data_IF_503438733366
#
_entry.id   IF_503438733366
#
_cell.length_a   1.000
_cell.length_b   1.000
_cell.length_c   1.000
_cell.angle_alpha   90.00
_cell.angle_beta   90.00
_cell.angle_gamma   90.00
#
_symmetry.space_group_name_H-M   'P 1'
#
loop_
_entity.id
_entity.type
_entity.pdbx_description
1 polymer ?
#
# COMPACT_ATOMS: atom_id res chain seq x y z
N UNK A 1 29.50 -41.37 -5.61
CA UNK A 1 29.48 -39.86 -5.28
C UNK A 1 28.23 -39.27 -5.27
N UNK A 2 28.31 -38.17 -4.75
CA UNK A 2 26.86 -37.72 -4.42
C UNK A 2 26.96 -36.58 -6.03
N UNK A 3 25.35 -36.48 -7.35
CA UNK A 3 25.71 -35.51 -7.74
C UNK A 3 25.60 -34.28 -7.30
N UNK A 4 25.88 -33.18 -8.01
CA UNK A 4 25.87 -32.05 -7.62
C UNK A 4 24.38 -31.58 -8.02
N UNK A 5 23.26 -30.72 -7.49
CA UNK A 5 21.84 -30.56 -7.71
C UNK A 5 22.39 -29.05 -8.87
N UNK A 6 20.95 -29.59 -9.89
CA UNK A 6 20.64 -27.98 -10.56
C UNK A 6 19.36 -27.83 -10.26
N UNK A 7 19.19 -26.49 -10.75
CA UNK A 7 18.13 -25.54 -10.42
C UNK A 7 17.79 -25.35 -11.66
N UNK A 8 16.18 -25.52 -11.65
CA UNK A 8 15.25 -24.96 -13.07
C UNK A 8 14.51 -24.19 -12.87
N UNK A 9 13.87 -23.91 -11.88
CA UNK A 9 12.76 -23.17 -11.93
C UNK A 9 12.15 -23.00 -9.96
N UNK A 10 11.90 -21.69 -9.70
CA UNK A 10 10.88 -21.47 -8.73
C UNK A 10 9.99 -21.01 -8.57
N UNK A 11 9.13 -21.64 -7.87
CA UNK A 11 7.47 -21.19 -7.81
C UNK A 11 7.02 -20.85 -6.30
N UNK A 12 6.73 -19.73 -6.07
CA UNK A 12 7.10 -18.55 -6.58
C UNK A 12 8.14 -17.99 -7.09
N UNK A 13 8.65 -17.37 -8.49
CA UNK A 13 9.80 -16.63 -8.13
C UNK A 13 10.04 -15.32 -8.03
N UNK A 14 9.28 -14.86 -7.71
CA UNK A 14 8.80 -13.75 -7.09
C UNK A 14 7.74 -13.44 -5.79
N UNK A 15 7.53 -12.45 -5.27
CA UNK A 15 6.63 -11.51 -4.86
C UNK A 15 6.49 -10.34 -3.95
N UNK A 16 5.53 -9.55 -4.14
CA UNK A 16 5.61 -7.96 -3.42
C UNK A 16 6.05 -7.98 -2.17
N UNK A 17 6.90 -7.50 -1.59
CA UNK A 17 8.01 -7.00 -0.46
C UNK A 17 6.61 -6.98 0.66
N UNK A 18 7.09 -8.08 1.22
CA UNK A 18 5.79 -8.28 2.68
C UNK A 18 6.28 -7.37 4.30
N UNK A 19 7.19 -6.58 4.00
CA UNK A 19 7.74 -6.17 5.25
C UNK A 19 8.50 -6.50 6.42
N UNK A 20 8.91 -6.61 7.45
CA UNK A 20 10.07 -7.70 7.93
C UNK A 20 9.65 -7.64 9.20
N UNK A 21 8.10 -8.26 9.50
CA UNK A 21 7.62 -8.62 9.99
C UNK A 21 6.91 -9.95 9.69
N UNK A 22 6.83 -10.20 8.35
CA UNK A 22 5.97 -11.59 7.90
C UNK A 22 6.26 -12.49 8.33
N UNK A 23 5.65 -13.48 7.77
CA UNK A 23 5.80 -14.99 8.77
C UNK A 23 6.61 -15.98 7.75
N UNK A 24 7.22 -15.34 6.45
CA UNK A 24 8.13 -15.70 5.31
C UNK A 24 7.43 -16.66 4.44
N UNK A 25 8.05 -16.92 2.97
CA UNK A 25 7.65 -17.84 2.18
C UNK A 25 7.93 -19.02 1.98
N UNK A 26 7.06 -20.00 1.51
CA UNK A 26 7.55 -21.31 1.22
C UNK A 26 7.28 -21.11 -0.24
N UNK A 27 8.56 -21.50 -0.69
CA UNK A 27 9.14 -21.25 -2.31
C UNK A 27 9.54 -22.86 -2.56
N UNK A 28 8.86 -23.48 -3.91
CA UNK A 28 9.39 -24.54 -4.05
C UNK A 28 10.25 -24.65 -5.10
N UNK A 29 11.52 -25.42 -4.78
CA UNK A 29 12.27 -25.08 -6.05
C UNK A 29 12.49 -26.26 -6.84
N UNK A 30 12.42 -26.01 -8.23
CA UNK A 30 12.62 -27.21 -9.14
C UNK A 30 13.81 -27.60 -9.56
N UNK A 31 14.20 -28.60 -10.06
CA UNK A 31 15.54 -28.80 -10.39
C UNK A 31 16.38 -30.55 -10.99
N UNK A 32 17.07 -30.81 -10.43
CA UNK A 32 17.49 -32.37 -10.62
C UNK A 32 18.33 -32.87 -9.73
N UNK A 33 18.73 -34.48 -9.22
CA UNK A 33 19.75 -34.49 -8.61
C UNK A 33 19.23 -34.10 -6.67
N UNK A 34 18.00 -33.69 -6.76
CA UNK A 34 18.38 -33.19 -4.86
C UNK A 34 18.21 -34.59 -4.53
N UNK A 35 19.13 -34.39 -3.01
CA UNK A 35 19.31 -35.59 -1.93
C UNK A 35 18.48 -35.21 -0.75
N UNK A 36 17.87 -36.32 0.23
CA UNK A 36 17.56 -36.25 1.48
C UNK A 36 17.89 -34.91 2.06
N UNK A 37 19.29 -34.98 2.30
CA UNK A 37 20.07 -34.00 3.10
C UNK A 37 20.44 -32.52 2.30
N UNK A 38 19.74 -32.37 0.88
CA UNK A 38 20.09 -31.57 0.56
C UNK A 38 19.48 -29.92 1.30
N UNK A 39 20.30 -28.64 1.17
CA UNK A 39 20.71 -27.52 2.24
C UNK A 39 20.07 -26.53 0.87
N UNK A 40 19.27 -25.09 1.31
CA UNK A 40 19.32 -24.40 0.24
C UNK A 40 19.45 -23.15 1.10
N UNK A 41 20.10 -22.65 0.29
CA UNK A 41 20.74 -20.80 0.90
C UNK A 41 20.24 -19.79 0.08
N UNK A 42 19.58 -19.29 0.95
CA UNK A 42 19.71 -17.73 0.38
C UNK A 42 21.04 -16.69 0.62
N UNK A 43 20.97 -16.30 -0.73
CA UNK A 43 22.50 -15.06 -0.58
C UNK A 43 23.81 -15.91 0.03
N UNK A 44 23.61 -17.16 0.36
CA UNK A 44 24.70 -17.75 0.93
C UNK A 44 24.37 -18.33 2.50
N UNK A 45 23.36 -17.84 2.48
CA UNK A 45 23.01 -17.95 4.27
C UNK A 45 21.71 -19.38 4.08
N UNK A 46 22.02 -20.19 5.17
CA UNK A 46 21.11 -21.70 4.43
C UNK A 46 19.65 -21.45 5.15
N UNK A 47 18.85 -21.62 4.41
CA UNK A 47 17.41 -21.46 4.84
C UNK A 47 16.72 -23.26 5.10
N UNK A 48 15.58 -22.99 5.92
CA UNK A 48 14.56 -24.64 6.19
C UNK A 48 14.39 -25.01 4.94
N UNK A 49 14.78 -26.49 4.75
CA UNK A 49 14.54 -27.09 3.22
C UNK A 49 14.38 -28.18 3.59
N UNK A 50 13.25 -28.45 2.83
CA UNK A 50 12.65 -29.85 3.29
C UNK A 50 12.69 -30.60 2.10
N UNK A 51 13.40 -31.83 1.86
CA UNK A 51 13.08 -32.73 1.11
C UNK A 51 11.69 -33.38 0.73
N UNK A 52 11.21 -32.99 -1.21
CA UNK A 52 10.39 -33.18 -1.40
C UNK A 52 10.20 -34.95 -2.22
N UNK A 53 11.19 -34.17 -3.16
CA UNK A 53 11.63 -35.81 -4.73
C UNK A 53 12.96 -35.46 -4.91
N UNK A 54 13.93 -36.25 -5.76
CA UNK A 54 15.03 -35.80 -6.42
C UNK A 54 14.96 -34.16 -7.12
N UNK A 55 13.78 -34.68 -7.35
CA UNK A 55 13.40 -32.81 -8.54
C UNK A 55 12.26 -31.35 -8.01
N UNK A 56 12.21 -32.13 -6.70
CA UNK A 56 11.77 -30.78 -6.01
C UNK A 56 11.93 -30.37 -4.59
N UNK A 57 12.32 -29.39 -4.15
CA UNK A 57 12.33 -29.17 -2.62
C UNK A 57 11.63 -28.16 -2.58
N UNK A 58 11.08 -28.08 -0.99
CA UNK A 58 10.44 -26.86 -0.41
C UNK A 58 11.36 -26.19 0.43
N UNK A 59 11.48 -24.73 -0.09
CA UNK A 59 12.41 -24.01 1.27
C UNK A 59 11.44 -22.51 1.28
N UNK A 60 11.98 -22.89 2.78
CA UNK A 60 11.01 -21.56 3.71
C UNK A 60 12.08 -20.34 3.20
N UNK A 61 11.97 -19.59 2.58
CA UNK A 61 12.33 -17.77 3.15
C UNK A 61 11.84 -17.29 4.02
N UNK A 62 12.92 -16.68 5.00
CA UNK A 62 12.24 -15.73 6.40
C UNK A 62 11.78 -14.54 5.52
N UNK A 63 10.60 -13.95 6.70
CA UNK A 63 10.62 -12.64 6.18
C UNK A 63 11.15 -11.23 6.08
N UNK A 64 12.62 -11.28 6.91
CA UNK A 64 13.56 -10.30 6.47
C UNK A 64 14.06 -10.81 5.04
N UNK A 65 13.90 -11.94 4.24
CA UNK A 65 15.08 -11.84 2.53
C UNK A 65 13.01 -11.44 1.92
N UNK A 66 12.47 -11.38 2.20
CA UNK A 66 11.14 -10.99 1.87
C UNK A 66 10.70 -9.90 2.09
N UNK A 67 11.56 -8.76 3.40
CA UNK A 67 10.77 -7.26 3.58
C UNK A 67 10.72 -6.70 2.71
N UNK A 68 11.85 -5.88 1.68
CA UNK A 68 11.85 -4.98 1.04
C UNK A 68 12.09 -5.60 -0.19
N UNK A 69 11.50 -4.68 -1.04
CA UNK A 69 11.98 -4.86 -2.67
C UNK A 69 13.69 -4.85 -3.56
N UNK A 70 13.73 -6.17 -3.89
CA UNK A 70 14.74 -5.93 -4.60
C UNK A 70 14.97 -7.81 -5.26
N UNK A 71 16.24 -8.42 -5.09
CA UNK A 71 16.44 -9.58 -5.68
C UNK A 71 17.14 -10.61 -4.43
N UNK A 72 17.32 -11.71 -4.57
CA UNK A 72 18.40 -12.43 -3.91
C UNK A 72 18.44 -13.85 -4.44
N UNK A 73 19.34 -14.45 -4.51
CA UNK A 73 19.57 -15.61 -4.96
C UNK A 73 19.58 -17.08 -4.38
N UNK A 74 18.83 -17.56 -4.73
CA UNK A 74 18.81 -19.13 -4.52
C UNK A 74 20.16 -20.22 -5.11
N UNK A 75 20.40 -20.61 -4.00
CA UNK A 75 21.10 -22.14 -4.14
C UNK A 75 20.67 -23.23 -3.37
N UNK A 76 21.24 -24.36 -4.05
CA UNK A 76 20.98 -25.79 -3.51
C UNK A 76 22.56 -26.59 -3.26
N UNK A 77 22.50 -27.24 -2.23
CA UNK A 77 23.87 -27.95 -1.68
C UNK A 77 23.93 -29.27 -1.93
N UNK A 78 24.34 -30.12 -2.05
CA UNK A 78 24.18 -31.87 -1.84
C UNK A 78 25.36 -31.96 -0.77
N UNK A 79 25.61 -33.27 0.05
CA UNK A 79 26.63 -33.41 1.11
C UNK A 79 27.90 -34.22 0.06
N UNK A 80 28.66 -33.78 0.53
CA UNK A 80 30.26 -34.58 0.45
C UNK A 80 30.24 -36.31 0.66
N UNK A 81 30.62 -37.51 -0.18
CA UNK A 81 31.52 -37.27 -1.23
C UNK A 81 31.04 -37.03 -2.12
N UNK A 82 31.59 -35.89 -3.16
CA UNK A 82 30.82 -35.42 -4.99
C UNK A 82 30.15 -34.57 -4.54
N UNK A 83 29.09 -34.37 -4.31
CA UNK A 83 27.87 -33.31 -4.06
C UNK A 83 28.05 -31.91 -4.59
N UNK A 84 28.02 -30.59 -4.09
CA UNK A 84 28.27 -29.50 -4.30
C UNK A 84 27.30 -28.48 -4.59
N UNK A 85 27.36 -27.70 -5.18
CA UNK A 85 26.48 -26.45 -5.13
C UNK A 85 25.77 -25.90 -6.42
N UNK A 86 24.46 -26.10 -6.79
CA UNK A 86 24.16 -25.76 -8.16
C UNK A 86 24.40 -24.47 -8.38
N UNK A 87 23.55 -24.47 -9.68
CA UNK A 87 23.31 -22.85 -10.37
C UNK A 87 22.62 -21.97 -9.29
N UNK A 88 22.73 -20.79 -9.24
CA UNK A 88 21.79 -19.74 -8.64
C UNK A 88 20.62 -19.56 -9.19
N UNK A 89 19.63 -19.38 -9.18
CA UNK A 89 18.19 -18.57 -9.60
C UNK A 89 17.60 -17.75 -9.13
N UNK A 90 17.44 -16.18 -9.85
CA UNK A 90 17.12 -15.24 -8.60
C UNK A 90 15.92 -15.35 -8.21
N UNK A 91 15.45 -14.67 -7.40
CA UNK A 91 14.02 -14.64 -6.81
C UNK A 91 13.77 -13.02 -6.49
N UNK A 92 13.36 -12.36 -7.19
CA UNK A 92 13.14 -11.41 -7.29
C UNK A 92 11.92 -10.72 -6.15
N UNK A 93 11.68 -10.02 -4.99
CA UNK A 93 11.01 -8.84 -4.55
C UNK A 93 10.26 -7.76 -4.96
N UNK A 94 9.28 -7.68 -5.23
CA UNK A 94 8.65 -6.57 -5.89
C UNK A 94 8.28 -5.34 -5.08
N UNK A 95 8.68 -4.33 -5.37
CA UNK A 95 8.19 -2.96 -4.29
C UNK A 95 6.89 -3.05 -4.38
N UNK A 96 5.82 -2.71 -3.17
CA UNK A 96 4.52 -2.10 -3.36
C UNK A 96 3.78 -0.74 -4.48
N UNK A 97 3.05 -0.91 -5.04
CA UNK A 97 3.14 0.11 -5.74
C UNK A 97 2.28 1.33 -4.78
N UNK A 98 3.07 2.29 -4.89
CA UNK A 98 2.12 3.75 -4.18
C UNK A 98 1.43 4.12 -4.78
N UNK A 99 0.39 4.16 -3.64
CA UNK A 99 -0.87 5.41 -3.74
C UNK A 99 -0.62 6.34 -4.20
N UNK A 100 -1.41 7.71 -5.47
CA UNK A 100 -1.36 8.66 -5.57
C UNK A 100 -1.86 9.72 -4.31
N UNK A 101 -1.42 10.96 -4.09
CA UNK A 101 -1.27 11.84 -3.75
C UNK A 101 -2.57 12.79 -4.14
N UNK A 102 -3.92 12.75 -3.45
CA UNK A 102 -4.91 13.08 -4.38
C UNK A 102 -5.00 15.02 -4.36
N UNK A 103 -6.17 14.78 -4.67
CA UNK A 103 -5.85 16.70 -5.21
C UNK A 103 -7.08 17.24 -5.41
N UNK A 104 -7.64 18.70 -4.53
CA UNK A 104 -8.72 19.52 -4.68
C UNK A 104 -8.41 20.32 -5.47
N UNK A 105 -9.41 20.54 -6.36
CA UNK A 105 -9.82 21.62 -7.43
C UNK A 105 -10.69 22.42 -6.91
N UNK A 106 -11.56 21.77 -6.75
CA UNK A 106 -13.26 22.66 -6.37
C UNK A 106 -13.79 22.14 -5.17
N UNK A 107 -14.40 22.69 -4.33
CA UNK A 107 -15.95 22.22 -3.23
C UNK A 107 -16.99 23.06 -3.77
N UNK A 108 -18.06 22.10 -3.72
CA UNK A 108 -19.20 22.30 -4.07
C UNK A 108 -20.39 22.16 -3.17
N UNK A 109 -21.26 23.15 -2.55
CA UNK A 109 -21.00 24.83 -2.53
C UNK A 109 -19.18 24.95 -2.34
N UNK A 110 -18.59 26.08 -2.25
CA UNK A 110 -17.59 26.41 -1.99
C UNK A 110 -17.47 27.15 -0.33
N UNK A 111 -18.75 28.02 0.19
CA UNK A 111 -18.41 28.01 1.28
C UNK A 111 -20.17 28.17 1.63
N UNK A 112 -21.10 28.06 2.72
CA UNK A 112 -21.63 27.86 2.76
C UNK A 112 -22.63 29.50 4.34
N UNK A 113 -23.58 30.05 4.66
CA UNK A 113 -24.61 29.66 5.48
C UNK A 113 -24.30 28.81 6.34
N UNK A 114 -23.69 28.87 7.63
CA UNK A 114 -23.97 28.30 8.83
C UNK A 114 -25.48 28.08 9.55
N UNK A 115 -25.94 29.32 9.72
CA UNK A 115 -26.92 29.67 10.43
C UNK A 115 -28.23 29.23 9.79
N UNK A 116 -29.09 28.50 10.68
CA UNK A 116 -30.63 28.61 10.09
C UNK A 116 -30.89 26.72 9.68
N UNK A 117 -29.18 25.92 9.58
CA UNK A 117 -29.32 24.86 9.04
C UNK A 117 -29.85 23.36 10.15
N UNK A 118 -30.81 22.87 9.92
CA UNK A 118 -31.20 22.06 10.93
C UNK A 118 -30.65 20.65 10.56
N UNK A 119 -30.20 20.26 9.42
CA UNK A 119 -29.62 19.32 8.80
C UNK A 119 -28.07 19.70 8.90
N UNK A 120 -27.01 18.75 9.46
CA UNK A 120 -25.77 18.45 8.31
C UNK A 120 -25.63 18.68 6.98
N UNK A 121 -25.13 19.75 6.58
CA UNK A 121 -24.73 20.01 5.06
C UNK A 121 -23.62 18.93 4.49
N UNK A 122 -23.95 18.16 3.50
CA UNK A 122 -22.96 17.72 2.07
C UNK A 122 -22.46 18.82 1.07
N UNK A 123 -21.11 18.51 0.93
CA UNK A 123 -20.26 19.07 0.22
C UNK A 123 -19.48 18.22 -0.69
N UNK A 124 -19.65 18.31 -1.80
CA UNK A 124 -19.00 17.45 -2.88
C UNK A 124 -17.24 18.10 -2.95
N UNK A 125 -16.68 17.78 -3.27
CA UNK A 125 -15.02 17.47 -3.14
C UNK A 125 -14.58 16.83 -4.90
N UNK A 126 -14.41 18.12 -5.45
CA UNK A 126 -13.98 17.52 -6.92
C UNK A 126 -12.11 17.60 -7.40
N UNK A 127 -11.68 16.70 -8.12
CA UNK A 127 -10.55 16.68 -7.83
C UNK A 127 -10.03 15.35 -9.03
N UNK A 128 -8.67 14.98 -8.21
CA UNK A 128 -8.33 13.43 -8.86
C UNK A 128 -8.03 12.54 -7.83
N UNK A 129 -7.24 11.49 -8.52
CA UNK A 129 -6.55 10.64 -7.78
C UNK A 129 -7.25 9.86 -6.50
N UNK A 130 -8.69 10.54 -6.18
CA UNK A 130 -9.40 9.71 -4.94
C UNK A 130 -8.98 8.12 -5.06
N UNK A 131 -9.29 7.61 -3.87
CA UNK A 131 -8.79 6.58 -3.47
C UNK A 131 -10.33 5.99 -3.05
N UNK A 132 -11.00 4.92 -3.15
CA UNK A 132 -12.43 4.47 -2.18
C UNK A 132 -12.23 5.03 -0.88
N UNK A 133 -11.00 4.20 -0.31
CA UNK A 133 -10.44 4.47 1.05
C UNK A 133 -9.90 5.65 1.68
N UNK A 134 -10.41 6.64 0.37
CA UNK A 134 -10.10 8.31 0.97
C UNK A 134 -10.75 8.73 1.87
N UNK A 135 -10.73 9.75 2.95
CA UNK A 135 -11.07 10.05 4.19
C UNK A 135 -11.14 11.42 3.63
N UNK A 136 -12.17 12.46 3.75
CA UNK A 136 -12.10 14.09 4.13
C UNK A 136 -11.69 14.18 5.12
N UNK A 137 -10.92 15.58 5.61
CA UNK A 137 -10.75 16.07 6.89
C UNK A 137 -11.37 17.33 7.24
N UNK A 138 -12.34 18.23 7.84
CA UNK A 138 -12.07 19.28 8.60
C UNK A 138 -11.10 19.55 9.73
N UNK A 139 -10.26 20.46 9.20
CA UNK A 139 -9.01 20.95 10.18
C UNK A 139 -8.38 19.91 11.23
N UNK A 140 -8.20 19.18 10.47
CA UNK A 140 -7.33 17.95 10.44
C UNK A 140 -7.98 16.52 11.19
N UNK A 141 -9.96 16.74 11.24
CA UNK A 141 -10.37 15.67 11.38
C UNK A 141 -11.24 14.91 10.41
N UNK A 142 -11.38 13.94 10.52
CA UNK A 142 -11.96 12.84 9.63
C UNK A 142 -13.40 13.18 10.03
N UNK A 143 -14.29 13.40 8.61
CA UNK A 143 -15.22 13.41 8.54
C UNK A 143 -16.24 11.95 7.38
N UNK A 144 -17.57 11.70 7.63
CA UNK A 144 -18.02 10.63 6.86
C UNK A 144 -17.87 10.89 5.46
N UNK A 145 -17.20 9.95 4.77
CA UNK A 145 -16.90 10.72 3.67
C UNK A 145 -17.41 9.46 2.31
N UNK A 146 -18.01 9.66 1.45
CA UNK A 146 -18.73 8.86 0.77
C UNK A 146 -18.17 8.60 -1.20
N UNK A 147 -16.95 8.09 -1.05
CA UNK A 147 -16.50 7.99 -2.65
C UNK A 147 -17.70 7.91 -3.72
N UNK A 148 -17.73 8.78 -4.39
CA UNK A 148 -18.45 8.67 -6.05
C UNK A 148 -17.39 8.27 -6.77
N UNK A 149 -16.17 8.66 -7.37
CA UNK A 149 -15.66 8.70 -8.56
C UNK A 149 -13.95 9.24 -7.85
N UNK A 150 -12.76 8.33 -8.69
CA UNK A 150 -11.65 8.79 -8.66
C UNK A 150 -11.48 10.67 -8.63
N UNK A 151 -12.17 11.50 -9.17
CA UNK A 151 -12.48 12.69 -9.10
C UNK A 151 -13.39 13.26 -8.18
N UNK A 152 -14.33 12.22 -7.45
CA UNK A 152 -15.16 13.03 -6.72
C UNK A 152 -15.76 12.53 -5.30
N UNK A 153 -15.73 13.34 -4.10
CA UNK A 153 -15.88 12.92 -2.98
C UNK A 153 -17.02 13.58 -2.63
N UNK A 154 -18.22 13.01 -1.75
CA UNK A 154 -18.84 13.74 -1.07
C UNK A 154 -18.55 13.48 0.60
N UNK A 155 -19.04 14.49 1.36
CA UNK A 155 -18.48 14.27 2.96
C UNK A 155 -19.82 15.44 3.66
N UNK A 156 -19.84 15.06 4.48
CA UNK A 156 -20.69 15.79 5.23
C UNK A 156 -19.73 16.54 6.66
N UNK A 157 -20.17 17.84 6.92
CA UNK A 157 -20.09 19.05 7.69
C UNK A 157 -20.74 18.18 9.00
N UNK A 158 -20.50 18.39 10.12
CA UNK A 158 -21.06 18.20 11.72
C UNK A 158 -21.98 19.13 11.56
N UNK A 159 -23.01 19.53 12.54
CA UNK A 159 -23.88 20.98 12.88
C UNK A 159 -22.18 22.28 13.70
N UNK A 160 -21.75 20.90 14.56
CA UNK A 160 -20.85 21.50 15.21
C UNK A 160 -19.30 22.53 14.35
N UNK A 161 -19.25 21.89 12.99
CA UNK A 161 -18.28 22.74 12.37
C UNK A 161 -19.09 23.99 11.71
N UNK A 162 -20.39 24.42 11.51
CA UNK A 162 -21.20 25.14 10.82
C UNK A 162 -22.30 26.05 12.43
N UNK A 163 -21.65 26.02 13.07
CA UNK A 163 -22.26 26.97 14.36
C UNK A 163 -21.76 28.17 14.30
N UNK A 164 -20.52 28.22 13.95
CA UNK A 164 -19.86 29.50 14.33
C UNK A 164 -19.02 29.98 13.19
N UNK A 165 -19.38 31.06 12.08
CA UNK A 165 -18.63 31.52 11.36
C UNK A 165 -16.97 31.72 11.03
N UNK A 166 -16.61 30.57 10.41
CA UNK A 166 -15.57 30.37 10.35
C UNK A 166 -14.36 29.97 9.08
N UNK A 167 -13.28 30.10 8.84
CA UNK A 167 -12.83 29.47 7.54
C UNK A 167 -12.38 28.04 8.09
N UNK A 168 -12.38 27.19 7.71
CA UNK A 168 -11.99 25.54 7.89
C UNK A 168 -11.12 25.09 6.43
N UNK A 169 -10.29 24.53 6.97
CA UNK A 169 -9.38 23.77 6.09
C UNK A 169 -9.82 22.12 5.65
N UNK A 170 -10.06 22.15 4.32
CA UNK A 170 -10.31 20.85 3.99
C UNK A 170 -9.22 20.48 3.31
N UNK A 171 -8.76 18.84 3.81
CA UNK A 171 -7.86 17.92 3.50
C UNK A 171 -8.20 16.26 2.80
N UNK A 172 -7.96 16.18 2.06
CA UNK A 172 -8.65 14.85 0.77
C UNK A 172 -7.13 13.52 2.09
N UNK A 173 -7.17 12.87 2.56
CA UNK A 173 -6.02 11.71 2.80
C UNK A 173 -6.21 10.58 2.27
N UNK A 174 -5.53 10.26 0.92
CA UNK A 174 -5.54 8.92 0.68
C UNK A 174 -4.59 8.01 1.45
N UNK A 175 -5.27 6.74 2.04
CA UNK A 175 -4.08 5.86 3.00
C UNK A 175 -2.84 5.34 2.39
N UNK A 176 -1.90 4.85 3.25
CA UNK A 176 -1.04 4.22 3.26
C UNK A 176 -1.29 2.61 2.16
N UNK A 177 -0.57 2.15 1.37
CA UNK A 177 1.10 2.94 1.07
C UNK A 177 1.24 4.10 0.17
N UNK A 178 2.22 4.83 0.42
CA UNK A 178 2.35 6.26 -0.01
C UNK A 178 0.87 7.25 0.09
N UNK A 179 0.30 7.29 -0.73
CA UNK A 179 -0.79 8.20 -0.75
C UNK A 179 -0.49 9.68 -0.24
N UNK A 180 -0.81 10.06 1.06
CA UNK A 180 -0.65 11.36 2.11
C UNK A 180 -2.27 11.85 1.76
N UNK A 181 -1.60 13.25 2.40
CA UNK A 181 -2.87 14.42 2.29
C UNK A 181 -2.56 15.45 1.00
N UNK A 182 -3.87 16.03 0.27
CA UNK A 182 -3.66 16.69 -0.63
C UNK A 182 -3.61 17.85 0.48
N UNK A 183 -2.93 19.08 -0.89
CA UNK A 183 -2.87 20.20 -0.35
C UNK A 183 -4.23 21.09 0.24
N UNK A 184 -4.52 21.75 1.13
CA UNK A 184 -5.68 22.61 2.35
C UNK A 184 -6.21 23.43 1.04
N UNK A 185 -7.63 23.04 1.10
CA UNK A 185 -8.85 24.22 0.24
C UNK A 185 -9.35 24.66 1.50
N UNK A 186 -9.17 25.67 1.15
CA UNK A 186 -10.04 26.72 2.19
C UNK A 186 -12.15 26.66 1.95
N UNK A 187 -12.46 26.12 3.45
CA UNK A 187 -13.97 26.60 3.38
C UNK A 187 -14.72 27.48 3.91
N UNK A 188 -15.42 28.20 3.66
CA UNK A 188 -16.15 29.13 4.31
C UNK A 188 -17.41 28.94 4.90
N UNK A 189 -17.44 29.25 6.79
CA UNK A 189 -18.75 29.22 6.90
C UNK A 189 -18.99 30.72 7.07
N UNK A 190 -20.16 30.94 6.58
CA UNK A 190 -20.68 32.55 6.96
C UNK A 190 -22.00 32.23 8.43
N UNK A 191 -21.93 33.32 8.82
CA UNK A 191 -22.34 34.05 9.90
C UNK A 191 -23.40 35.22 9.62
N UNK A 192 -24.60 35.37 10.60
CA UNK A 192 -25.02 37.21 9.94
C UNK A 192 -23.88 38.04 10.72
N UNK A 193 -23.54 38.92 9.97
CA UNK A 193 -22.70 40.27 9.65
C UNK A 193 -21.94 40.39 8.34
N UNK A 194 -21.33 39.59 7.85
CA UNK A 194 -20.51 39.60 6.65
C UNK A 194 -21.16 39.61 4.97
N UNK A 195 -22.48 39.41 4.93
CA UNK A 195 -23.40 39.88 4.01
C UNK A 195 -23.42 40.97 3.22
N UNK A 196 -22.78 41.72 2.57
CA UNK A 196 -22.77 42.70 1.86
C UNK A 196 -22.56 42.11 0.25
N UNK A 197 -23.90 41.76 -0.42
CA UNK A 197 -23.25 41.49 -1.67
C UNK A 197 -22.88 42.91 -2.46
N UNK A 198 -22.01 43.16 -3.47
CA UNK A 198 -21.73 44.46 -4.02
C UNK A 198 -22.61 44.54 -4.70
N UNK A 199 -23.49 45.60 -4.59
CA UNK A 199 -24.42 46.27 -5.47
C UNK A 199 -23.33 47.16 -6.33
N UNK A 200 -23.35 46.26 -7.75
CA UNK A 200 -22.47 47.44 -8.63
C UNK A 200 -23.51 48.56 -8.93
N UNK A 201 -23.50 49.21 -8.85
CA UNK A 201 -24.02 51.01 -9.61
C UNK A 201 -23.72 50.82 -11.07
#
# INVERSE_FOLDING_TARGET
>A
QNPAPSLTALQPANVVEQGPSSSGLTVMVQGENFLEEAQAYWNGAPRTTKFVSETQLAVTLLGGDIAFAGSGSLTVENPAPGGGTSNGLLFTVNSTPLNPTPTITQLTPDAILGQGLTTPPTIDVIGSNFLPSAGVYWDGVLRPTHFVDSGHLQFTLTMTDVVTADVGAITVINPPPGGGASQEKSFTVFGYGIYLPAVMR
#
